data_IF_182700177235
#
_entry.id   IF_182700177235
#
_cell.length_a   1.000
_cell.length_b   1.000
_cell.length_c   1.000
_cell.angle_alpha   90.00
_cell.angle_beta   90.00
_cell.angle_gamma   90.00
#
_symmetry.space_group_name_H-M   'P 1'
#
loop_
_entity.id
_entity.type
_entity.pdbx_description
1 polymer ?
#
# COMPACT_ATOMS: atom_id res chain seq x y z
N UNK A 1 47.52 -72.32 38.08
CA UNK A 1 46.27 -70.75 38.75
C UNK A 1 46.53 -70.27 37.40
N UNK A 2 45.28 -69.98 36.40
CA UNK A 2 45.42 -69.65 35.40
C UNK A 2 45.48 -68.27 35.30
N UNK A 3 45.94 -67.62 34.51
CA UNK A 3 46.26 -66.40 34.15
C UNK A 3 45.21 -65.67 33.62
N UNK A 4 44.28 -64.56 34.07
CA UNK A 4 43.59 -64.15 33.43
C UNK A 4 44.03 -63.07 32.77
N UNK A 5 43.98 -63.27 31.07
CA UNK A 5 44.07 -61.64 30.31
C UNK A 5 43.02 -60.91 30.37
N UNK A 6 43.52 -59.50 30.37
CA UNK A 6 42.30 -58.28 30.96
C UNK A 6 41.75 -57.95 29.47
N UNK A 7 40.54 -58.04 29.21
CA UNK A 7 39.43 -57.67 28.29
C UNK A 7 39.99 -56.42 27.90
N UNK A 8 40.47 -55.75 26.77
CA UNK A 8 40.35 -54.54 26.20
C UNK A 8 38.91 -54.23 25.90
N UNK A 9 38.42 -53.26 26.68
CA UNK A 9 37.23 -52.37 26.15
C UNK A 9 37.18 -51.44 25.15
N UNK A 10 36.94 -51.27 24.09
CA UNK A 10 36.87 -51.22 22.93
C UNK A 10 36.26 -49.45 23.11
N UNK A 11 36.69 -48.26 23.10
CA UNK A 11 35.82 -46.99 23.34
C UNK A 11 34.98 -46.78 21.75
N UNK A 12 34.05 -46.14 22.67
CA UNK A 12 32.98 -46.00 20.83
C UNK A 12 33.11 -44.75 19.95
N UNK A 13 33.35 -45.39 18.57
CA UNK A 13 33.52 -44.69 17.68
C UNK A 13 32.91 -43.28 17.84
N UNK A 14 33.59 -42.33 18.25
CA UNK A 14 32.89 -41.09 17.37
C UNK A 14 32.12 -40.45 16.88
N UNK A 15 30.94 -40.64 16.15
CA UNK A 15 30.19 -40.69 15.33
C UNK A 15 30.52 -38.91 15.02
N UNK A 16 31.13 -38.42 14.15
CA UNK A 16 31.19 -37.19 13.23
C UNK A 16 29.85 -37.12 12.75
N UNK A 17 29.50 -35.90 13.52
CA UNK A 17 27.97 -35.32 12.72
C UNK A 17 28.82 -34.65 11.75
N UNK A 18 28.15 -34.84 10.55
CA UNK A 18 28.14 -34.13 9.05
C UNK A 18 27.69 -32.59 9.22
N UNK A 19 28.40 -31.70 9.12
CA UNK A 19 27.95 -30.22 8.73
C UNK A 19 26.64 -30.13 7.90
N UNK A 20 26.38 -31.16 6.74
CA UNK A 20 25.74 -31.32 5.89
C UNK A 20 24.19 -30.56 6.09
N UNK A 21 23.57 -31.23 7.42
CA UNK A 21 22.29 -30.97 7.39
C UNK A 21 22.13 -29.39 8.00
N UNK A 22 23.03 -28.46 9.29
CA UNK A 22 23.16 -27.49 9.44
C UNK A 22 23.36 -26.33 7.63
N UNK A 23 24.37 -26.99 7.14
CA UNK A 23 24.56 -25.73 5.46
C UNK A 23 22.78 -26.09 4.44
N UNK A 24 22.49 -27.28 4.81
CA UNK A 24 20.73 -27.67 3.84
C UNK A 24 20.11 -26.32 4.71
N UNK A 25 20.11 -26.82 5.74
CA UNK A 25 18.86 -25.91 6.59
C UNK A 25 18.95 -24.42 6.38
N UNK A 26 20.26 -23.63 6.16
CA UNK A 26 20.43 -22.45 6.46
C UNK A 26 20.51 -21.94 4.61
N UNK A 27 20.55 -22.85 3.68
CA UNK A 27 20.20 -22.70 2.44
C UNK A 27 19.02 -22.23 2.30
N UNK A 28 17.79 -23.65 2.90
CA UNK A 28 16.37 -23.94 2.51
C UNK A 28 15.99 -22.29 3.39
N UNK A 29 16.50 -21.46 4.30
CA UNK A 29 15.56 -20.33 4.86
C UNK A 29 16.46 -19.45 3.95
N UNK A 30 17.56 -19.06 3.95
CA UNK A 30 18.00 -18.21 2.76
C UNK A 30 17.20 -18.33 1.22
N UNK A 31 16.80 -19.15 1.09
CA UNK A 31 15.50 -19.22 -0.27
C UNK A 31 14.36 -18.89 0.30
N UNK A 32 14.14 -19.54 1.51
CA UNK A 32 12.42 -18.77 1.84
C UNK A 32 12.29 -17.40 2.01
N UNK A 33 13.25 -16.87 2.94
CA UNK A 33 13.73 -15.35 3.22
C UNK A 33 13.62 -14.90 1.54
N UNK A 34 14.16 -15.02 0.37
CA UNK A 34 14.01 -14.48 -0.61
C UNK A 34 12.54 -14.71 -1.52
N UNK A 35 11.75 -15.26 -0.52
CA UNK A 35 10.04 -15.47 -0.92
C UNK A 35 9.27 -14.85 -0.42
N UNK A 36 9.69 -14.13 1.05
CA UNK A 36 8.91 -13.68 1.39
C UNK A 36 9.89 -12.09 1.82
N UNK A 37 9.72 -11.47 0.99
CA UNK A 37 10.13 -10.31 1.09
C UNK A 37 9.23 -9.12 2.51
N UNK A 38 9.95 -8.86 3.96
CA UNK A 38 9.96 -8.72 4.77
C UNK A 38 9.30 -6.95 4.26
N UNK A 39 10.16 -6.78 3.76
CA UNK A 39 9.63 -5.14 3.77
C UNK A 39 9.21 -5.07 2.37
N UNK A 40 8.14 -6.05 1.37
CA UNK A 40 7.35 -5.60 0.50
C UNK A 40 6.32 -4.86 1.51
N UNK A 41 5.73 -3.30 0.50
CA UNK A 41 4.81 -3.00 0.97
C UNK A 41 3.18 -3.78 1.39
N UNK A 42 2.92 -3.95 2.34
CA UNK A 42 1.62 -4.31 3.11
C UNK A 42 0.44 -3.69 1.69
N UNK A 43 -0.15 -4.24 1.03
CA UNK A 43 -1.20 -3.98 0.45
C UNK A 43 -2.64 -4.15 0.98
N UNK A 44 -3.61 -3.15 0.88
CA UNK A 44 -4.72 -3.75 1.53
C UNK A 44 -5.85 -4.32 0.71
N UNK A 45 -7.03 -4.87 1.12
CA UNK A 45 -8.02 -5.63 -0.13
C UNK A 45 -8.53 -4.14 -0.70
N UNK A 46 -8.43 -4.38 -1.92
CA UNK A 46 -9.13 -3.59 -2.94
C UNK A 46 -10.47 -3.96 -2.95
N UNK A 47 -11.72 -3.58 -2.84
CA UNK A 47 -13.56 -4.17 -3.04
C UNK A 47 -13.43 -3.49 -4.61
N UNK A 48 -13.78 -4.15 -5.45
CA UNK A 48 -14.83 -4.07 -6.73
C UNK A 48 -15.27 -2.39 -7.01
N UNK A 49 -14.84 -1.49 -7.96
CA UNK A 49 -15.68 -0.31 -7.55
C UNK A 49 -17.19 -0.68 -8.28
N UNK A 50 -17.96 -0.03 -7.55
CA UNK A 50 -19.54 0.15 -8.05
C UNK A 50 -19.68 -0.05 -9.38
N UNK A 51 -20.25 -0.25 -10.43
CA UNK A 51 -20.93 0.14 -11.48
C UNK A 51 -21.44 1.83 -11.86
N UNK A 52 -22.19 1.94 -10.71
CA UNK A 52 -22.25 3.91 -10.25
C UNK A 52 -21.23 4.62 -10.38
N UNK A 53 -20.48 4.10 -10.18
CA UNK A 53 -18.72 5.11 -9.67
C UNK A 53 -18.36 5.40 -11.28
N UNK A 54 -17.88 6.73 -11.89
CA UNK A 54 -17.08 6.73 -12.85
C UNK A 54 -15.75 6.75 -12.36
N UNK A 55 -14.94 5.57 -13.19
CA UNK A 55 -13.36 5.48 -12.73
C UNK A 55 -12.20 6.14 -13.55
N UNK A 56 -11.89 7.58 -13.15
CA UNK A 56 -10.95 7.97 -14.06
C UNK A 56 -9.77 8.11 -13.36
N UNK A 57 -9.27 7.31 -13.59
CA UNK A 57 -7.76 7.93 -12.65
C UNK A 57 -6.67 8.54 -13.37
N UNK A 58 -6.45 9.32 -12.46
CA UNK A 58 -5.56 10.57 -12.61
C UNK A 58 -4.14 9.66 -13.23
N UNK A 59 -3.55 10.23 -14.05
CA UNK A 59 -2.06 9.76 -14.78
C UNK A 59 -1.06 9.65 -13.37
N UNK A 60 -0.27 8.56 -13.39
CA UNK A 60 0.81 9.20 -12.26
C UNK A 60 1.63 10.00 -12.32
N UNK A 61 1.45 10.70 -11.11
CA UNK A 61 2.59 11.75 -11.20
C UNK A 61 3.17 12.43 -10.17
N UNK A 62 3.70 12.77 -9.25
CA UNK A 62 4.30 13.73 -8.15
C UNK A 62 3.47 14.96 -7.61
N UNK A 63 2.82 15.33 -8.32
CA UNK A 63 1.52 16.67 -7.89
C UNK A 63 0.22 16.14 -7.20
N UNK A 64 -0.24 15.01 -8.05
CA UNK A 64 -1.99 14.50 -7.67
C UNK A 64 -1.66 13.04 -7.65
N UNK A 65 -0.98 12.30 -8.08
CA UNK A 65 -0.82 10.30 -7.84
C UNK A 65 0.09 10.14 -7.90
N UNK A 66 0.93 10.43 -6.76
CA UNK A 66 2.52 9.31 -6.24
C UNK A 66 2.57 8.07 -6.55
N UNK A 67 1.71 7.43 -6.81
CA UNK A 67 1.33 6.08 -6.85
C UNK A 67 1.87 5.01 -5.43
N UNK A 68 2.03 5.87 -4.26
CA UNK A 68 2.67 5.43 -2.95
C UNK A 68 1.64 4.19 -2.73
N UNK A 69 1.64 2.92 -1.98
CA UNK A 69 0.99 2.22 -1.44
C UNK A 69 0.45 3.01 -0.26
N UNK A 70 -1.35 2.64 -0.32
CA UNK A 70 -1.56 3.09 1.09
C UNK A 70 -2.04 1.83 1.62
N UNK A 71 -0.86 1.82 3.13
CA UNK A 71 -0.61 0.57 3.57
C UNK A 71 -1.63 -0.11 4.52
N UNK A 72 -2.33 0.35 5.15
CA UNK A 72 -3.95 0.71 6.28
C UNK A 72 -4.88 2.02 5.62
N UNK A 73 -6.08 1.61 6.41
CA UNK A 73 -7.12 2.46 6.25
C UNK A 73 -7.65 2.73 7.63
N UNK A 74 -7.67 4.03 8.69
CA UNK A 74 -7.74 4.20 9.57
C UNK A 74 -9.47 5.06 9.56
N UNK A 75 -9.37 5.70 8.77
CA UNK A 75 -10.68 6.85 8.69
C UNK A 75 -10.95 7.28 6.85
N UNK A 76 -11.68 7.91 6.93
CA UNK A 76 -12.44 8.30 5.58
C UNK A 76 -12.56 9.99 6.36
N UNK A 77 -12.16 10.35 5.29
CA UNK A 77 -12.19 11.87 5.30
C UNK A 77 -12.64 12.65 4.29
N UNK A 78 -13.71 13.60 4.27
CA UNK A 78 -14.73 14.48 3.51
C UNK A 78 -14.67 15.85 3.49
N UNK A 79 -14.01 16.32 2.60
CA UNK A 79 -13.96 17.43 2.64
C UNK A 79 -14.60 18.36 1.49
N UNK A 80 -14.80 19.37 1.08
CA UNK A 80 -15.75 20.11 0.00
C UNK A 80 -14.20 20.90 -0.49
N UNK A 81 -14.68 21.01 -2.07
CA UNK A 81 -13.97 21.60 -3.06
C UNK A 81 -13.46 23.35 -2.33
N UNK A 82 -12.23 23.44 -2.98
CA UNK A 82 -12.55 24.69 -2.58
C UNK A 82 -12.60 25.94 -3.46
N UNK A 83 -13.07 25.47 -4.69
CA UNK A 83 -13.75 26.27 -6.11
C UNK A 83 -15.40 26.08 -6.19
N UNK A 84 -16.23 26.98 -5.64
CA UNK A 84 -17.63 26.76 -4.99
C UNK A 84 -18.33 27.11 -6.61
N UNK A 85 -19.40 26.04 -6.83
CA UNK A 85 -20.07 26.06 -8.20
C UNK A 85 -19.17 25.37 -9.57
N UNK A 86 -17.90 24.24 -9.41
CA UNK A 86 -17.46 24.19 -10.50
C UNK A 86 -17.84 22.20 -9.84
N UNK A 87 -17.88 21.39 -10.82
CA UNK A 87 -18.27 20.23 -11.08
C UNK A 87 -17.19 19.11 -10.76
N UNK A 88 -17.41 17.94 -10.97
CA UNK A 88 -16.61 16.68 -10.48
C UNK A 88 -15.53 16.67 -11.07
N UNK A 89 -16.24 16.64 -13.21
CA UNK A 89 -14.76 16.76 -14.17
C UNK A 89 -13.91 17.86 -14.24
N UNK A 90 -14.32 19.41 -13.57
CA UNK A 90 -13.72 20.19 -13.18
C UNK A 90 -12.38 19.91 -12.55
N UNK A 91 -13.07 19.96 -11.10
CA UNK A 91 -12.27 19.24 -10.27
C UNK A 91 -11.13 18.02 -10.58
N UNK A 92 -11.49 17.21 -10.97
CA UNK A 92 -10.79 16.22 -11.70
C UNK A 92 -9.69 16.47 -12.93
N UNK A 93 -9.87 17.27 -13.89
CA UNK A 93 -9.02 17.95 -14.90
C UNK A 93 -8.12 19.17 -14.53
N UNK A 94 -8.51 19.82 -13.05
CA UNK A 94 -8.07 20.62 -11.85
C UNK A 94 -6.32 19.57 -11.20
N UNK A 95 -6.97 18.29 -11.06
CA UNK A 95 -5.85 17.51 -10.59
C UNK A 95 -4.80 16.96 -11.60
N UNK A 96 -5.44 16.33 -12.53
CA UNK A 96 -4.64 16.35 -13.91
C UNK A 96 -3.71 17.11 -14.14
N UNK A 97 -4.55 18.41 -13.93
CA UNK A 97 -3.49 19.51 -14.90
C UNK A 97 -1.88 19.74 -13.98
N UNK A 98 -2.42 19.34 -12.41
CA UNK A 98 -1.58 19.77 -11.30
C UNK A 98 -0.13 18.64 -12.10
N UNK A 99 0.29 17.59 -12.86
CA UNK A 99 0.97 17.60 -12.72
C UNK A 99 1.84 18.18 -14.35
N UNK A 100 1.26 18.94 -14.54
CA UNK A 100 2.11 20.00 -15.88
C UNK A 100 2.22 21.00 -15.17
N UNK A 101 1.68 21.66 -14.04
CA UNK A 101 1.61 23.01 -13.27
C UNK A 101 2.87 22.75 -12.12
N UNK A 102 2.67 21.58 -11.30
CA UNK A 102 3.32 21.43 -9.94
C UNK A 102 3.83 22.41 -9.15
N UNK A 103 2.52 23.64 -9.42
CA UNK A 103 1.62 24.19 -8.56
C UNK A 103 1.35 23.79 -6.97
N UNK A 104 1.00 23.10 -7.16
CA UNK A 104 1.16 22.18 -5.50
C UNK A 104 0.51 20.78 -5.83
N UNK A 105 0.67 19.95 -4.49
CA UNK A 105 0.02 18.73 -3.69
C UNK A 105 -1.53 18.76 -3.55
N UNK A 106 -1.97 18.09 -4.70
CA UNK A 106 -3.45 18.27 -4.29
C UNK A 106 -4.56 17.33 -5.18
N UNK A 107 -5.13 16.09 -4.49
CA UNK A 107 -5.56 15.23 -4.67
C UNK A 107 -6.90 14.71 -4.11
N UNK A 108 -7.99 13.36 -4.29
CA UNK A 108 -8.48 12.81 -3.57
C UNK A 108 -8.65 11.51 -4.27
N UNK A 109 -9.07 10.50 -3.51
CA UNK A 109 -9.35 9.17 -4.15
C UNK A 109 -11.19 9.62 -4.77
N UNK A 110 -11.83 10.47 -4.03
CA UNK A 110 -13.13 10.11 -4.79
C UNK A 110 -13.86 11.86 -5.60
N UNK A 111 -14.12 12.26 -5.94
CA UNK A 111 -14.71 13.34 -6.45
C UNK A 111 -16.36 13.41 -6.18
N UNK A 112 -17.29 13.93 -5.22
CA UNK A 112 -18.84 13.49 -5.49
C UNK A 112 -19.25 15.06 -6.07
N UNK A 113 -19.99 15.05 -7.20
CA UNK A 113 -20.28 16.22 -8.19
C UNK A 113 -21.65 16.82 -7.76
N UNK A 114 -22.18 17.78 -8.02
CA UNK A 114 -23.42 18.53 -8.03
C UNK A 114 -24.61 17.96 -7.70
N UNK A 115 -24.57 17.13 -8.97
CA UNK A 115 -25.97 16.40 -9.45
C UNK A 115 -25.59 15.00 -8.89
N UNK A 116 -24.75 14.43 -7.92
CA UNK A 116 -24.33 13.10 -7.23
C UNK A 116 -23.65 12.12 -7.96
N UNK A 117 -23.24 12.87 -9.38
CA UNK A 117 -22.41 12.03 -9.54
C UNK A 117 -20.71 11.65 -9.20
N UNK A 118 -20.07 10.38 -8.78
CA UNK A 118 -19.02 10.34 -8.30
C UNK A 118 -18.08 9.90 -9.66
N UNK A 119 -16.81 10.37 -9.41
CA UNK A 119 -15.83 10.09 -10.10
C UNK A 119 -14.77 9.45 -9.01
N UNK A 120 -14.01 8.35 -9.45
CA UNK A 120 -12.90 7.99 -8.77
C UNK A 120 -11.45 8.29 -9.41
N UNK A 121 -10.73 9.06 -8.52
CA UNK A 121 -9.39 9.50 -9.22
C UNK A 121 -8.27 9.20 -8.90
N UNK A 122 -8.02 8.24 -8.32
CA UNK A 122 -7.27 7.45 -7.45
C UNK A 122 -7.32 6.06 -6.80
N UNK A 123 -6.98 4.92 -7.09
CA UNK A 123 -6.85 3.50 -6.70
C UNK A 123 -6.90 3.79 -4.89
N UNK A 124 -7.73 3.10 -4.37
CA UNK A 124 -7.97 2.56 -3.06
C UNK A 124 -6.62 2.32 -1.84
N UNK A 125 -5.92 1.64 -2.64
CA UNK A 125 -4.15 1.12 -2.58
C UNK A 125 -3.62 1.97 -2.59
N UNK A 126 -3.53 3.09 -2.79
CA UNK A 126 -3.01 4.61 -3.29
C UNK A 126 -3.20 5.50 -2.22
N UNK A 127 -2.32 6.23 -1.48
CA UNK A 127 -2.56 7.62 -1.35
C UNK A 127 -2.78 8.85 -2.03
N UNK A 128 -3.97 9.90 -1.16
CA UNK A 128 -4.10 10.87 -2.35
C UNK A 128 -3.86 11.93 -1.31
N UNK A 129 -3.46 13.08 -2.14
CA UNK A 129 -2.90 14.31 -1.49
C UNK A 129 -4.27 15.25 -0.88
N UNK A 130 -4.82 14.79 0.14
CA UNK A 130 -5.97 15.41 0.57
C UNK A 130 -6.24 15.66 2.11
N UNK A 131 -5.71 15.46 2.84
CA UNK A 131 -5.36 15.07 4.38
C UNK A 131 -4.43 15.70 4.94
N UNK A 132 -2.85 15.99 4.18
CA UNK A 132 -1.73 16.06 4.78
C UNK A 132 -1.08 14.97 5.85
N UNK A 133 -1.27 15.45 6.94
CA UNK A 133 -0.53 14.00 7.62
C UNK A 133 -1.61 12.92 7.70
N UNK A 134 -2.84 13.04 7.54
CA UNK A 134 -2.75 12.00 7.17
C UNK A 134 -3.52 11.05 5.92
N UNK A 135 -2.69 11.51 4.70
CA UNK A 135 -2.59 10.82 3.76
C UNK A 135 -2.38 9.76 3.74
N UNK A 136 -1.31 9.05 4.30
CA UNK A 136 -0.73 7.48 4.66
C UNK A 136 -2.00 6.72 5.12
N UNK A 137 -2.75 7.01 6.22
CA UNK A 137 -3.69 6.39 6.32
C UNK A 137 -5.76 6.38 6.23
N UNK A 138 -6.12 7.48 5.38
CA UNK A 138 -6.94 7.45 5.01
C UNK A 138 -7.32 7.64 3.86
N UNK A 139 -8.68 7.00 3.28
CA UNK A 139 -10.24 7.24 1.85
C UNK A 139 -9.92 8.55 2.09
N UNK A 140 -10.28 9.19 1.02
CA UNK A 140 -10.64 11.08 0.98
C UNK A 140 -11.53 11.23 0.13
N UNK A 141 -12.73 12.19 -0.15
CA UNK A 141 -13.70 12.45 -0.60
C UNK A 141 -13.47 13.93 -0.31
N UNK A 142 -14.12 14.46 -1.74
CA UNK A 142 -13.87 15.60 -2.13
C UNK A 142 -15.86 15.86 -2.17
N UNK A 143 -16.34 16.82 -2.02
CA UNK A 143 -17.72 17.28 -2.89
C UNK A 143 -17.41 18.47 -2.97
N UNK A 144 -18.03 18.60 -4.33
CA UNK A 144 -18.61 20.07 -5.04
C UNK A 144 -19.90 20.33 -4.27
N UNK A 145 -19.96 21.81 -4.31
CA UNK A 145 -20.62 22.74 -3.65
C UNK A 145 -21.07 23.81 -4.32
N UNK A 146 -22.54 24.48 -4.62
CA UNK A 146 -22.78 25.10 -5.59
C UNK A 146 -22.00 26.69 -5.70
N UNK A 147 -22.00 27.10 -3.74
CA UNK A 147 -21.66 28.43 -3.72
C UNK A 147 -21.13 28.43 -2.02
N UNK A 148 -21.04 29.94 -1.87
CA UNK A 148 -19.94 29.75 -0.52
C UNK A 148 -20.53 29.54 1.01
N UNK A 149 -22.12 29.25 0.39
CA UNK A 149 -22.90 29.04 1.91
C UNK A 149 -22.30 27.79 2.33
N UNK A 150 -21.14 26.80 2.09
CA UNK A 150 -21.34 25.81 2.62
C UNK A 150 -22.18 25.58 3.18
N UNK A 151 -23.67 25.25 2.68
CA UNK A 151 -24.70 24.47 3.00
C UNK A 151 -25.28 23.11 1.93
#
# INVERSE_FOLDING_TARGET
MPVETPVRRRRPARRRRSPIPCLAALVLVLLAVKWIDPFAPRTIPVPDTPEWITVELLPLNEYSRPGTPLEKVNGIVVHYVGNPGTTAEQNHSYFENLAQTGETYASSHFLVGLDGEIIQNVPLDEIAYCSNERNDDTISIECCHPDDSGA
#
